data_IF_953080124918
#
_entry.id   IF_953080124918
#
_cell.length_a   1.000
_cell.length_b   1.000
_cell.length_c   1.000
_cell.angle_alpha   90.00
_cell.angle_beta   90.00
_cell.angle_gamma   90.00
#
_symmetry.space_group_name_H-M   'P 1'
#
loop_
_entity.id
_entity.type
_entity.pdbx_description
1 polymer ?
#
# COMPACT_ATOMS: atom_id res chain seq x y z
N UNK A 1 -17.04 -6.65 7.31
CA UNK A 1 -15.88 -7.16 7.21
C UNK A 1 -14.73 -6.08 6.41
N UNK A 2 -14.04 -5.53 6.61
CA UNK A 2 -12.51 -5.22 5.52
C UNK A 2 -11.55 -6.12 5.29
N UNK A 3 -11.46 -6.47 3.90
CA UNK A 3 -10.81 -8.12 4.00
C UNK A 3 -9.08 -7.39 3.35
N UNK A 4 -8.65 -7.69 5.15
CA UNK A 4 -7.39 -7.21 5.33
C UNK A 4 -6.61 -8.49 4.58
N UNK A 5 -5.63 -8.00 3.97
CA UNK A 5 -4.40 -8.73 2.83
C UNK A 5 -3.51 -9.15 3.76
N UNK A 6 -3.24 -9.95 4.46
CA UNK A 6 -1.35 -10.60 4.25
C UNK A 6 -0.73 -10.59 3.19
N UNK A 7 0.37 -10.24 3.70
CA UNK A 7 1.62 -10.36 2.55
C UNK A 7 2.77 -10.78 3.82
N UNK A 8 3.95 -12.07 3.46
CA UNK A 8 4.72 -12.26 4.24
C UNK A 8 6.01 -12.18 3.29
N UNK A 9 6.76 -11.40 4.04
CA UNK A 9 8.12 -10.81 3.79
C UNK A 9 9.15 -11.90 3.87
N UNK A 10 10.34 -12.40 3.17
CA UNK A 10 11.26 -12.73 3.37
C UNK A 10 12.57 -12.08 3.74
N UNK A 11 12.62 -13.16 5.21
CA UNK A 11 13.49 -12.22 6.25
C UNK A 11 12.76 -11.07 6.69
N UNK A 12 13.45 -10.58 8.55
CA UNK A 12 13.10 -10.03 9.10
C UNK A 12 13.31 -8.69 8.90
N UNK A 13 12.14 -7.91 9.39
CA UNK A 13 11.66 -6.18 9.06
C UNK A 13 11.40 -5.37 10.73
N UNK A 14 12.31 -4.53 10.61
CA UNK A 14 11.85 -4.07 11.77
C UNK A 14 10.78 -2.74 11.99
N UNK A 15 9.79 -3.33 11.98
CA UNK A 15 8.00 -2.82 12.19
C UNK A 15 8.09 -1.06 12.48
N UNK A 16 9.25 -0.52 13.54
CA UNK A 16 9.36 0.34 13.62
C UNK A 16 9.86 1.58 12.56
N UNK A 17 10.16 0.66 11.84
CA UNK A 17 11.17 1.37 10.26
C UNK A 17 9.68 1.72 8.99
N UNK A 18 9.16 0.46 9.43
CA UNK A 18 7.68 0.82 7.96
C UNK A 18 6.81 1.84 8.88
N UNK A 19 6.49 2.17 9.84
CA UNK A 19 5.43 2.49 10.22
C UNK A 19 5.48 3.89 10.58
N UNK A 20 7.30 4.55 10.91
CA UNK A 20 8.09 6.00 10.75
C UNK A 20 7.71 6.07 9.45
N UNK A 21 6.91 5.55 8.11
CA UNK A 21 7.14 5.63 6.86
C UNK A 21 5.96 6.34 6.66
N UNK A 22 4.63 5.62 7.37
CA UNK A 22 2.90 5.93 6.94
C UNK A 22 2.92 7.39 6.94
N UNK A 23 1.74 7.48 6.06
CA UNK A 23 0.83 8.68 5.94
C UNK A 23 0.18 9.07 7.07
N UNK A 24 0.18 9.96 8.11
CA UNK A 24 -0.53 10.03 9.49
C UNK A 24 -0.24 8.96 10.28
N UNK A 25 0.65 8.52 10.03
CA UNK A 25 0.99 6.98 10.75
C UNK A 25 0.58 5.69 11.00
N UNK A 26 -0.72 5.49 9.64
CA UNK A 26 -1.29 4.33 9.25
C UNK A 26 -1.56 3.95 7.96
N UNK A 27 -1.12 4.92 7.36
CA UNK A 27 -1.48 4.55 5.76
C UNK A 27 -0.58 4.96 4.76
N UNK A 28 -0.67 4.06 3.58
CA UNK A 28 0.26 4.09 2.57
C UNK A 28 -0.19 3.60 1.30
N UNK A 29 0.33 3.29 -0.05
CA UNK A 29 0.12 3.62 -1.27
C UNK A 29 0.56 2.37 -1.71
N UNK A 30 -0.49 1.18 -1.92
CA UNK A 30 0.82 -0.60 -1.99
C UNK A 30 1.83 -0.15 -3.42
N UNK A 31 1.51 0.87 -4.43
CA UNK A 31 2.26 0.55 -6.09
C UNK A 31 3.29 1.20 -5.36
N UNK A 32 3.17 2.59 -4.32
CA UNK A 32 4.39 3.46 -4.10
C UNK A 32 5.61 2.60 -3.15
N UNK A 33 5.10 1.54 -2.58
CA UNK A 33 6.33 0.63 -1.81
C UNK A 33 6.32 -0.96 -2.98
N UNK A 34 5.85 -0.53 -3.91
CA UNK A 34 6.21 -1.79 -5.13
C UNK A 34 5.23 -3.16 -5.11
N UNK A 35 4.09 -2.64 -4.25
CA UNK A 35 3.39 -3.91 -4.66
C UNK A 35 1.78 -3.30 -5.27
N UNK A 36 1.58 -4.77 -5.43
CA UNK A 36 0.36 -4.81 -6.52
C UNK A 36 -0.91 -3.99 -6.23
N UNK A 37 -1.56 -2.97 -7.14
CA UNK A 37 -3.07 -2.42 -6.25
C UNK A 37 -4.10 -3.92 -5.90
N UNK A 38 -4.28 -3.30 -4.91
CA UNK A 38 -4.98 -4.50 -3.54
C UNK A 38 -6.45 -4.25 -4.15
N UNK A 39 -7.13 -3.00 -5.14
CA UNK A 39 -8.47 -2.99 -4.95
C UNK A 39 -8.59 -3.53 -6.05
N UNK A 40 -8.11 -4.03 -7.00
CA UNK A 40 -8.75 -4.19 -8.15
C UNK A 40 -9.61 -6.41 -8.05
N UNK A 41 -9.59 -6.85 -6.83
CA UNK A 41 -10.02 -7.95 -6.51
C UNK A 41 -11.62 -7.60 -6.03
N UNK A 42 -11.69 -6.19 -5.88
CA UNK A 42 -13.41 -5.55 -5.07
C UNK A 42 -14.91 -5.94 -6.03
N UNK A 43 -14.11 -5.23 -7.57
CA UNK A 43 -14.86 -6.13 -8.46
C UNK A 43 -15.01 -7.60 -8.81
N UNK A 44 -13.96 -8.49 -8.38
CA UNK A 44 -14.12 -9.88 -8.69
C UNK A 44 -14.97 -10.56 -7.31
N UNK A 45 -15.45 -9.71 -6.50
CA UNK A 45 -15.89 -10.04 -5.31
C UNK A 45 -17.41 -10.05 -5.16
N UNK A 46 -17.72 -8.98 -6.06
CA UNK A 46 -19.40 -8.38 -6.44
C UNK A 46 -19.27 -7.26 -5.81
N UNK A 47 -18.16 -6.56 -5.24
CA UNK A 47 -18.22 -4.88 -4.85
C UNK A 47 -18.61 -4.10 -5.95
N UNK A 48 -19.21 -2.88 -5.79
CA UNK A 48 -19.16 -2.16 -6.91
C UNK A 48 -17.83 -1.25 -6.34
N UNK A 49 -16.88 -1.43 -7.91
CA UNK A 49 -15.78 -0.95 -7.95
C UNK A 49 -15.08 -0.45 -9.06
N UNK A 50 -14.54 0.12 -9.76
CA UNK A 50 -14.28 1.97 -8.79
C UNK A 50 -15.72 2.43 -8.86
N UNK A 51 -15.72 3.13 -7.47
CA UNK A 51 -16.50 4.16 -7.33
C UNK A 51 -15.85 5.52 -6.92
N UNK A 52 -16.86 6.98 -6.75
CA UNK A 52 -16.25 7.80 -6.71
C UNK A 52 -15.22 7.99 -4.96
N UNK A 53 -15.84 7.27 -4.35
CA UNK A 53 -15.09 6.99 -2.58
C UNK A 53 -14.20 6.25 -2.84
N UNK A 54 -13.55 5.60 -3.74
CA UNK A 54 -12.44 5.12 -3.75
C UNK A 54 -11.19 5.37 -3.98
N UNK A 55 -9.93 5.84 -2.80
CA UNK A 55 -8.62 5.81 -2.71
C UNK A 55 -8.12 4.93 -2.73
N UNK A 56 -6.75 5.65 -3.86
CA UNK A 56 -5.30 4.33 -3.60
C UNK A 56 -4.68 3.99 -2.07
N UNK A 57 -5.16 5.08 -1.12
CA UNK A 57 -4.67 4.39 0.00
C UNK A 57 -5.37 3.47 0.58
N UNK A 58 -4.20 2.72 1.42
CA UNK A 58 -4.64 1.77 2.13
C UNK A 58 -3.89 1.45 3.74
N UNK A 59 -4.32 1.51 4.52
CA UNK A 59 -4.05 1.00 6.27
C UNK A 59 -3.06 0.28 6.46
N UNK A 60 -2.06 0.17 7.00
CA UNK A 60 -1.70 -1.07 7.84
C UNK A 60 -2.27 -1.40 9.11
N UNK A 61 -2.91 -2.65 9.00
CA UNK A 61 -3.43 -2.56 10.49
C UNK A 61 -2.50 -3.39 11.40
N UNK A 62 -1.51 -4.24 10.74
CA UNK A 62 -0.74 -4.99 11.88
C UNK A 62 0.39 -5.84 11.10
N UNK A 63 1.60 -5.93 11.92
CA UNK A 63 2.64 -6.17 11.53
C UNK A 63 3.50 -7.03 12.31
N UNK A 64 3.55 -8.45 12.42
CA UNK A 64 3.70 -9.38 13.31
C UNK A 64 4.99 -10.56 12.16
N UNK A 65 5.68 -10.83 13.12
CA UNK A 65 6.51 -11.93 13.13
C UNK A 65 6.05 -13.26 12.77
N UNK A 66 6.70 -14.29 11.64
CA UNK A 66 5.80 -15.43 11.20
C UNK A 66 7.03 -16.73 10.97
N UNK A 67 6.63 -17.94 11.16
CA UNK A 67 7.72 -18.76 10.32
C UNK A 67 6.97 -18.88 9.23
N UNK A 68 5.92 -18.55 8.52
CA UNK A 68 5.02 -19.23 7.46
C UNK A 68 6.32 -18.63 6.39
N UNK A 69 5.97 -19.22 5.25
CA UNK A 69 7.14 -19.41 3.77
C UNK A 69 6.81 -17.58 3.21
N UNK A 70 7.44 -16.88 2.98
CA UNK A 70 7.31 -15.66 2.00
C UNK A 70 6.60 -16.21 0.91
N UNK A 71 5.52 -14.64 0.69
CA UNK A 71 4.73 -14.86 -0.64
C UNK A 71 5.66 -14.43 -1.80
N UNK A 72 5.23 -15.05 -3.03
CA UNK A 72 6.51 -15.71 -4.06
C UNK A 72 6.74 -14.20 -4.78
N UNK A 73 7.95 -13.21 -4.73
CA UNK A 73 8.13 -11.87 -5.79
C UNK A 73 8.04 -10.63 -4.68
N UNK A 74 7.85 -11.12 -3.31
CA UNK A 74 7.68 -9.91 -1.81
C UNK A 74 8.96 -10.23 -1.12
N UNK A 75 10.15 -9.03 -1.56
CA UNK A 75 11.12 -9.15 -0.38
C UNK A 75 11.22 -7.95 0.20
N UNK A 76 11.75 -8.52 1.74
CA UNK A 76 11.35 -7.08 2.90
C UNK A 76 12.28 -6.11 2.45
N UNK A 77 13.59 -6.17 2.05
CA UNK A 77 14.57 -5.41 1.59
C UNK A 77 14.02 -4.20 0.77
N UNK A 78 13.15 -4.64 -0.60
CA UNK A 78 12.44 -3.75 -1.45
C UNK A 78 11.35 -3.14 -0.62
N UNK A 79 10.75 -3.89 -0.16
CA UNK A 79 8.99 -3.36 0.20
C UNK A 79 9.48 -2.08 1.58
N UNK A 80 10.96 -2.13 2.40
CA UNK A 80 11.10 -1.28 3.14
C UNK A 80 12.17 -0.27 3.13
N UNK A 81 12.48 -0.35 1.62
CA UNK A 81 13.05 0.61 0.44
C UNK A 81 11.77 1.49 -0.18
N UNK A 82 11.28 0.66 -0.52
CA UNK A 82 9.88 1.18 -1.23
C UNK A 82 9.36 2.54 -0.24
N UNK A 83 8.30 1.96 1.11
CA UNK A 83 8.10 2.91 1.82
C UNK A 83 8.99 3.63 2.28
N UNK A 84 10.14 3.32 2.41
CA UNK A 84 11.56 4.69 2.16
C UNK A 84 11.28 5.88 1.21
N UNK A 85 11.24 5.65 -0.05
CA UNK A 85 11.13 6.56 -1.51
C UNK A 85 9.93 7.12 -1.12
N UNK A 86 8.99 6.43 -0.67
CA UNK A 86 8.04 6.69 -0.91
C UNK A 86 7.58 7.79 0.29
N UNK A 87 7.62 7.93 1.48
CA UNK A 87 7.87 8.82 2.57
C UNK A 87 8.34 9.94 1.79
N UNK A 88 9.82 10.01 2.02
CA UNK A 88 10.31 10.77 1.68
C UNK A 88 10.18 11.85 -0.07
N UNK A 89 8.94 11.56 -0.62
CA UNK A 89 8.47 11.93 -1.97
C UNK A 89 7.07 12.51 -1.19
N UNK A 90 7.03 12.00 -0.48
CA UNK A 90 5.83 13.00 0.53
C UNK A 90 4.41 12.06 -0.29
N UNK A 91 4.86 10.65 -0.49
CA UNK A 91 3.59 9.61 -1.58
C UNK A 91 3.01 10.56 -2.06
N UNK A 92 3.52 10.52 -3.26
CA UNK A 92 2.75 11.16 -4.55
C UNK A 92 1.41 10.73 -5.11
N UNK A 93 0.00 10.95 -4.43
CA UNK A 93 -1.04 10.68 -4.82
C UNK A 93 -1.80 11.04 -5.87
N UNK A 94 -0.91 12.16 -6.12
CA UNK A 94 -1.29 12.53 -7.71
C UNK A 94 -1.61 11.50 -8.79
N UNK A 95 -1.37 10.16 -8.54
CA UNK A 95 -1.57 9.35 -9.20
C UNK A 95 -2.86 9.33 -9.62
N UNK A 96 -4.00 9.60 -8.91
CA UNK A 96 -5.54 10.21 -8.49
C UNK A 96 -5.75 11.13 -9.17
N UNK A 97 -5.19 12.01 -8.38
CA UNK A 97 -5.44 13.84 -8.63
C UNK A 97 -5.27 14.40 -10.15
N UNK A 98 -4.12 13.58 -11.16
CA UNK A 98 -3.89 14.74 -11.92
C UNK A 98 -4.75 14.58 -13.38
N UNK A 99 -5.57 13.84 -13.21
CA UNK A 99 -7.02 13.60 -13.98
C UNK A 99 -8.45 14.68 -13.81
N UNK A 100 -8.59 14.94 -12.20
CA UNK A 100 -8.87 15.55 -12.11
C UNK A 100 -8.99 17.20 -12.12
N UNK A 101 -7.86 17.68 -12.08
CA UNK A 101 -7.18 19.27 -11.96
C UNK A 101 -6.69 19.64 -13.18
N UNK A 102 -7.15 18.82 -14.77
CA UNK A 102 -6.28 19.40 -15.93
C UNK A 102 -8.01 19.84 -16.83
N UNK A 103 -8.64 21.00 -16.18
CA UNK A 103 -9.34 22.25 -16.54
C UNK A 103 -9.42 22.86 -15.99
N UNK A 104 -8.30 24.34 -16.12
CA UNK A 104 -9.10 25.74 -16.07
C UNK A 104 -8.03 26.68 -16.58
N UNK A 105 -8.22 26.47 -17.80
CA UNK A 105 -8.40 27.98 -18.44
C UNK A 105 -9.47 27.74 -19.79
#
# INVERSE_FOLDING_TARGET
MGLARRLLLADEVDAASIRSCLQDGEHFIPQAVGLPPLQERFAAQGYEFPTEDDHLWHELVDLEPTADSPTPGVFAAEIVQGFRRAAKRGWDSCLSDCLASMSWS
#
